data_IF_383765747150
#
_entry.id   IF_383765747150
#
_cell.length_a   1.000
_cell.length_b   1.000
_cell.length_c   1.000
_cell.angle_alpha   90.00
_cell.angle_beta   90.00
_cell.angle_gamma   90.00
#
_symmetry.space_group_name_H-M   'P 1'
#
loop_
_entity.id
_entity.type
_entity.pdbx_description
1 polymer ?
#
# COMPACT_ATOMS: atom_id res chain seq x y z
N UNK A 1 -11.90 11.42 -20.63
CA UNK A 1 -12.65 10.71 -19.46
C UNK A 1 -14.13 11.72 -19.29
N UNK A 2 -14.54 11.17 -18.54
CA UNK A 2 -15.87 12.32 -17.54
C UNK A 2 -15.27 13.22 -16.31
N UNK A 3 -15.86 14.29 -16.01
CA UNK A 3 -15.03 14.68 -14.79
C UNK A 3 -15.16 13.67 -13.80
N UNK A 4 -14.87 13.86 -12.40
CA UNK A 4 -14.10 13.49 -11.77
C UNK A 4 -16.11 13.53 -11.04
N UNK A 5 -16.60 13.00 -10.57
CA UNK A 5 -18.21 12.87 -9.81
C UNK A 5 -18.02 12.96 -8.56
N UNK A 6 -17.60 11.89 -7.72
CA UNK A 6 -17.18 11.55 -6.56
C UNK A 6 -15.90 11.13 -6.09
N UNK A 7 -15.35 11.20 -5.50
CA UNK A 7 -14.03 10.88 -4.30
C UNK A 7 -14.62 10.02 -2.89
N UNK A 8 -14.91 8.67 -2.82
CA UNK A 8 -15.36 8.26 -1.56
C UNK A 8 -14.29 7.00 -1.50
N UNK A 9 -14.53 6.99 0.41
CA UNK A 9 -13.79 6.34 0.68
C UNK A 9 -14.47 5.27 1.70
N UNK A 10 -13.55 4.12 2.12
CA UNK A 10 -14.05 2.76 3.32
C UNK A 10 -13.24 2.43 4.14
N UNK A 11 -13.94 2.47 4.99
CA UNK A 11 -12.65 1.44 6.01
C UNK A 11 -13.13 -0.07 6.13
N UNK A 12 -12.19 -0.77 5.41
CA UNK A 12 -12.24 -2.06 5.24
C UNK A 12 -11.47 -2.96 6.61
N UNK A 13 -12.18 -3.91 7.22
CA UNK A 13 -11.21 -4.76 8.37
C UNK A 13 -10.33 -5.17 7.26
N UNK A 14 -8.90 -5.67 8.15
CA UNK A 14 -8.70 -5.23 9.69
C UNK A 14 -8.43 -4.02 10.13
N UNK A 15 -7.96 -2.99 9.19
CA UNK A 15 -7.21 -1.70 9.10
C UNK A 15 -7.22 -0.75 8.16
N UNK A 16 -8.23 -1.28 6.82
CA UNK A 16 -7.39 -1.07 5.37
C UNK A 16 -8.11 0.33 5.36
N UNK A 17 -7.87 1.36 3.95
CA UNK A 17 -8.80 2.81 3.85
C UNK A 17 -8.54 2.56 2.31
N UNK A 18 -9.67 2.13 1.49
CA UNK A 18 -9.95 1.80 0.25
C UNK A 18 -10.46 3.55 -0.37
N UNK A 19 -9.96 3.83 -1.43
CA UNK A 19 -10.66 5.16 -2.20
C UNK A 19 -11.07 4.51 -3.32
N UNK A 20 -12.55 5.19 -3.40
CA UNK A 20 -13.03 4.77 -5.10
C UNK A 20 -13.44 6.25 -5.84
N UNK A 21 -13.03 6.76 -7.02
CA UNK A 21 -12.95 7.85 -7.71
C UNK A 21 -14.19 7.32 -8.62
N UNK A 22 -15.15 7.67 -9.27
CA UNK A 22 -16.15 7.83 -9.49
C UNK A 22 -16.65 9.38 -10.68
N UNK A 23 -16.49 9.06 -11.86
CA UNK A 23 -17.01 9.76 -12.96
C UNK A 23 -18.20 10.09 -13.20
N UNK A 24 -18.63 11.42 -14.37
CA UNK A 24 -19.84 11.69 -14.61
C UNK A 24 -20.52 10.44 -15.27
N UNK A 25 -20.05 9.83 -15.86
CA UNK A 25 -20.38 8.62 -16.77
C UNK A 25 -20.73 7.33 -15.34
N UNK A 26 -20.12 7.17 -14.34
CA UNK A 26 -20.41 6.47 -13.32
C UNK A 26 -19.22 4.88 -13.58
N UNK A 27 -18.19 5.18 -14.75
CA UNK A 27 -16.96 4.33 -14.45
C UNK A 27 -16.36 4.57 -12.81
N UNK A 28 -15.55 4.02 -12.78
CA UNK A 28 -14.67 4.18 -11.46
C UNK A 28 -13.26 3.27 -11.44
N UNK A 29 -12.38 4.05 -10.77
CA UNK A 29 -11.47 3.15 -10.03
C UNK A 29 -10.67 2.66 -8.36
N UNK A 30 -10.46 2.14 -8.56
CA UNK A 30 -10.19 1.89 -6.75
C UNK A 30 -8.88 1.99 -6.66
N UNK A 31 -8.23 2.92 -5.38
CA UNK A 31 -7.29 3.21 -4.76
C UNK A 31 -7.26 2.48 -2.80
N UNK A 32 -6.14 2.63 -2.50
CA UNK A 32 -5.35 2.37 -1.17
C UNK A 32 -4.86 3.81 -0.46
N UNK A 33 -5.54 4.24 0.68
CA UNK A 33 -5.03 5.44 1.49
C UNK A 33 -4.50 4.93 3.03
N UNK A 34 -4.27 3.71 3.01
CA UNK A 34 -4.03 2.70 3.72
C UNK A 34 -2.54 3.81 4.89
N UNK A 35 -2.99 4.20 5.87
CA UNK A 35 -1.94 4.69 6.97
C UNK A 35 -2.06 3.90 8.62
N UNK A 36 -1.71 2.87 8.75
CA UNK A 36 -2.20 2.04 10.45
C UNK A 36 -1.89 3.11 11.08
N UNK A 37 -2.98 2.76 11.75
CA UNK A 37 -3.33 4.16 13.56
C UNK A 37 -3.80 5.43 12.91
N UNK A 38 -3.43 5.83 11.99
CA UNK A 38 -4.01 7.43 11.58
C UNK A 38 -4.89 7.41 10.78
N UNK A 39 -6.08 6.72 10.64
CA UNK A 39 -6.95 6.70 9.27
C UNK A 39 -8.35 7.98 9.26
N UNK A 40 -8.12 8.30 10.82
CA UNK A 40 -8.63 9.62 10.71
C UNK A 40 -8.51 10.81 10.19
N UNK A 41 -7.02 11.20 10.65
CA UNK A 41 -6.14 12.05 9.86
C UNK A 41 -5.86 12.12 7.88
N UNK A 42 -6.26 10.75 7.70
CA UNK A 42 -5.94 10.46 6.23
C UNK A 42 -7.43 10.71 5.40
N UNK A 43 -8.49 10.27 6.78
CA UNK A 43 -9.80 10.87 6.26
C UNK A 43 -9.99 12.33 6.13
N UNK A 44 -9.66 13.10 6.94
CA UNK A 44 -9.80 14.63 6.97
C UNK A 44 -9.14 14.90 5.75
N UNK A 45 -7.69 14.43 5.05
CA UNK A 45 -7.38 14.94 4.03
C UNK A 45 -8.00 14.87 2.88
N UNK A 46 -8.66 13.14 2.55
CA UNK A 46 -8.91 12.73 1.87
C UNK A 46 -10.59 13.65 1.35
N UNK A 47 -11.35 14.00 2.51
CA UNK A 47 -12.63 15.13 2.87
C UNK A 47 -12.23 16.24 1.92
N UNK A 48 -11.15 17.05 2.29
CA UNK A 48 -10.56 17.93 2.09
C UNK A 48 -10.42 18.22 -0.02
N UNK A 49 -9.44 17.01 0.15
CA UNK A 49 -8.99 16.99 -1.40
C UNK A 49 -10.56 16.10 -2.50
N UNK A 50 -11.02 15.53 -1.88
CA UNK A 50 -12.38 15.07 -2.69
C UNK A 50 -13.46 16.28 -2.93
N UNK A 51 -13.83 17.59 -2.21
CA UNK A 51 -14.15 18.62 -2.17
C UNK A 51 -13.37 19.76 -3.68
N UNK A 52 -12.46 19.49 -3.52
CA UNK A 52 -11.35 20.10 -4.31
C UNK A 52 -11.38 19.31 -5.71
N UNK A 53 -11.22 18.06 -5.57
CA UNK A 53 -10.92 17.64 -7.30
C UNK A 53 -12.52 17.36 -7.80
N UNK A 54 -13.80 17.38 -7.15
CA UNK A 54 -15.18 17.17 -7.91
C UNK A 54 -15.06 18.17 -8.40
N UNK A 55 -15.62 17.81 -10.12
CA UNK A 55 -15.63 18.31 -11.82
C UNK A 55 -14.24 18.50 -12.37
N UNK A 56 -12.72 17.67 -11.94
CA UNK A 56 -11.77 17.74 -12.46
C UNK A 56 -11.46 16.76 -13.30
N UNK A 57 -11.24 17.32 -14.20
CA UNK A 57 -10.76 15.70 -15.53
C UNK A 57 -10.14 15.01 -15.23
N UNK A 58 -10.84 13.47 -14.48
CA UNK A 58 -9.75 12.23 -14.28
C UNK A 58 -9.04 12.10 -14.92
N UNK A 59 -8.83 12.68 -16.40
CA UNK A 59 -7.53 12.02 -17.00
C UNK A 59 -6.39 12.96 -17.15
N UNK A 60 -6.56 13.78 -16.56
CA UNK A 60 -5.51 15.23 -15.52
C UNK A 60 -4.50 14.60 -14.33
N UNK A 61 -4.39 13.13 -14.52
CA UNK A 61 -3.89 12.86 -13.15
C UNK A 61 -2.58 13.60 -12.86
N UNK A 62 -1.88 13.85 -13.61
CA UNK A 62 -0.33 14.55 -12.84
C UNK A 62 -0.53 16.08 -13.04
N UNK A 63 -1.97 16.31 -13.00
CA UNK A 63 -2.06 18.36 -12.80
C UNK A 63 -3.05 18.15 -11.60
N UNK A 64 -3.66 16.53 -11.27
CA UNK A 64 -4.41 16.61 -10.11
C UNK A 64 -3.23 16.66 -8.94
N UNK A 65 -2.43 15.04 -9.04
CA UNK A 65 -1.25 15.10 -8.05
C UNK A 65 -0.47 16.17 -7.88
N UNK A 66 -0.17 17.21 -8.74
CA UNK A 66 0.65 18.34 -9.01
C UNK A 66 0.13 19.21 -7.90
N UNK A 67 -1.42 19.78 -7.89
CA UNK A 67 -2.46 20.25 -7.22
C UNK A 67 -1.89 19.82 -5.59
N UNK A 68 -2.73 18.27 -5.83
CA UNK A 68 -2.92 18.02 -4.35
C UNK A 68 -1.42 18.06 -3.96
N UNK A 69 -0.54 17.91 -3.84
CA UNK A 69 1.36 17.97 -3.60
C UNK A 69 1.62 19.18 -3.07
N UNK A 70 1.52 20.63 -4.24
CA UNK A 70 1.87 22.00 -4.15
C UNK A 70 1.20 22.71 -3.83
N UNK A 71 -0.16 22.68 -3.83
CA UNK A 71 -1.13 23.71 -3.79
C UNK A 71 -1.19 24.61 -2.54
N UNK A 72 -1.58 23.81 -1.41
CA UNK A 72 -1.87 23.92 -0.36
C UNK A 72 -0.93 24.83 1.00
N UNK A 73 0.42 24.65 0.01
CA UNK A 73 1.69 25.79 0.38
C UNK A 73 2.89 24.47 1.15
N UNK A 74 2.71 24.21 2.52
CA UNK A 74 3.10 22.91 3.25
C UNK A 74 2.91 21.77 2.12
N UNK A 75 3.99 20.83 2.03
CA UNK A 75 3.79 19.56 1.70
C UNK A 75 4.18 18.50 2.48
N UNK A 76 3.39 17.40 2.26
CA UNK A 76 3.58 16.14 2.44
C UNK A 76 3.59 15.87 3.63
N UNK A 77 4.49 14.98 4.39
CA UNK A 77 4.04 14.14 5.52
C UNK A 77 3.46 12.62 5.39
N UNK A 78 3.29 11.83 6.01
CA UNK A 78 2.52 10.30 6.12
C UNK A 78 1.06 10.74 5.79
N UNK A 79 0.27 11.22 6.53
CA UNK A 79 -1.17 11.54 6.16
C UNK A 79 -1.34 12.40 5.07
N UNK A 80 -0.58 13.31 4.40
CA UNK A 80 -0.95 13.91 3.17
C UNK A 80 -0.86 12.73 1.89
N UNK A 81 0.46 12.20 2.00
CA UNK A 81 0.67 11.49 0.69
C UNK A 81 -0.07 10.54 0.96
N UNK A 82 -0.35 9.80 2.03
CA UNK A 82 -1.24 8.23 1.79
C UNK A 82 -2.82 8.50 0.86
N UNK A 83 -3.53 9.96 1.40
CA UNK A 83 -4.79 10.79 0.98
C UNK A 83 -4.41 10.83 -0.66
N UNK A 84 -3.42 11.58 -1.28
CA UNK A 84 -2.93 11.74 -2.27
C UNK A 84 -2.69 10.20 -3.28
N UNK A 85 -1.89 8.88 -2.27
CA UNK A 85 -2.03 7.80 -3.26
C UNK A 85 -2.92 7.29 -3.02
N UNK A 86 -4.27 7.11 -2.68
CA UNK A 86 -5.47 6.77 -3.05
C UNK A 86 -6.06 7.23 -3.56
N UNK A 87 -6.13 8.37 -4.35
CA UNK A 87 -7.08 9.06 -5.20
C UNK A 87 -5.75 9.17 -6.36
N UNK A 88 -4.57 9.06 -6.54
CA UNK A 88 -3.69 8.97 -7.82
C UNK A 88 -4.07 7.12 -8.12
N UNK A 89 -3.84 6.35 -7.52
CA UNK A 89 -4.17 4.76 -8.29
C UNK A 89 -5.41 4.41 -8.21
N UNK A 90 -6.39 5.06 -7.49
CA UNK A 90 -7.65 5.32 -8.13
C UNK A 90 -8.19 6.00 -9.93
N UNK A 91 -7.45 6.94 -9.64
CA UNK A 91 -7.27 7.73 -11.10
C UNK A 91 -6.75 6.82 -12.14
N UNK A 92 -5.15 6.14 -11.58
CA UNK A 92 -4.84 5.22 -12.66
C UNK A 92 -5.78 4.02 -13.03
N UNK A 93 -6.26 3.37 -12.00
CA UNK A 93 -7.00 1.97 -12.14
C UNK A 93 -7.84 2.62 -13.05
N UNK A 94 -8.73 3.98 -12.91
CA UNK A 94 -9.74 4.52 -14.33
C UNK A 94 -9.85 4.67 -15.40
N UNK A 95 -8.33 5.17 -15.53
CA UNK A 95 -7.65 5.28 -16.73
C UNK A 95 -7.72 3.79 -17.64
N UNK A 96 -6.97 3.08 -16.65
CA UNK A 96 -6.42 1.41 -17.40
C UNK A 96 -7.64 0.97 -17.26
N UNK A 97 -8.87 0.78 -16.51
CA UNK A 97 -10.47 -0.02 -17.16
C UNK A 97 -10.84 0.78 -18.14
N UNK A 98 -11.12 1.78 -18.46
CA UNK A 98 -11.47 2.50 -19.99
C UNK A 98 -10.59 2.04 -20.80
N UNK A 99 -9.49 1.79 -20.56
CA UNK A 99 -8.74 2.33 -21.76
C UNK A 99 -8.72 0.32 -22.01
N UNK A 100 -9.00 -0.40 -21.41
CA UNK A 100 -9.07 -1.65 -21.71
C UNK A 100 -7.69 -2.05 -21.72
N UNK A 101 -7.04 -1.62 -20.73
CA UNK A 101 -5.21 -1.93 -20.89
C UNK A 101 -5.12 -2.53 -18.78
N UNK A 102 -3.68 -2.93 -18.56
CA UNK A 102 -3.55 -3.15 -17.50
C UNK A 102 -2.39 -1.88 -17.09
N UNK A 103 -2.64 -1.45 -16.10
CA UNK A 103 -1.51 0.42 -16.23
C UNK A 103 -0.26 -0.29 -16.82
N UNK A 104 0.54 -0.86 -16.02
CA UNK A 104 1.86 -1.23 -16.65
C UNK A 104 2.19 -1.23 -18.58
N UNK A 105 0.96 -1.47 -18.88
CA UNK A 105 1.10 -1.17 -20.84
C UNK A 105 1.45 0.61 -20.76
N UNK A 106 0.34 0.98 -19.51
CA UNK A 106 0.33 2.75 -19.78
C UNK A 106 1.83 3.47 -19.64
N UNK A 107 2.16 2.77 -18.28
CA UNK A 107 3.92 2.91 -17.62
C UNK A 107 4.73 2.45 -19.23
N UNK A 108 4.66 2.46 -20.15
CA UNK A 108 5.85 1.50 -21.48
C UNK A 108 5.95 0.21 -21.54
N UNK A 109 4.85 -0.98 -20.28
CA UNK A 109 4.81 -2.07 -21.19
C UNK A 109 5.98 -3.16 -20.70
N UNK A 110 5.89 -4.37 -20.78
CA UNK A 110 6.47 -5.33 -19.88
C UNK A 110 7.91 -4.79 -20.05
N UNK A 111 8.57 -4.99 -18.93
CA UNK A 111 10.52 -5.17 -18.89
C UNK A 111 10.64 -6.84 -18.21
N UNK A 112 9.70 -7.08 -17.72
CA UNK A 112 9.37 -8.57 -17.47
C UNK A 112 8.63 -9.65 -17.51
N UNK A 113 8.67 -11.03 -17.84
CA UNK A 113 7.58 -11.51 -17.52
C UNK A 113 6.66 -12.13 -16.13
N UNK A 114 7.80 -11.70 -15.09
CA UNK A 114 7.39 -12.28 -13.41
C UNK A 114 7.93 -11.50 -12.75
N UNK A 115 7.50 -10.93 -11.62
CA UNK A 115 7.92 -10.29 -10.48
C UNK A 115 7.97 -11.51 -9.05
N UNK A 116 9.27 -11.79 -8.62
CA UNK A 116 9.62 -12.36 -7.53
C UNK A 116 8.91 -11.58 -6.68
N UNK A 117 8.32 -12.59 -5.82
CA UNK A 117 7.82 -12.47 -4.11
C UNK A 117 8.16 -13.24 -3.07
N UNK A 118 7.71 -12.53 -1.67
CA UNK A 118 8.22 -12.71 -0.54
C UNK A 118 7.05 -12.81 0.15
N UNK A 119 7.00 -13.73 1.33
CA UNK A 119 6.36 -13.61 2.37
C UNK A 119 6.69 -13.82 3.65
N UNK A 120 5.73 -12.87 4.30
CA UNK A 120 6.36 -12.72 5.89
C UNK A 120 5.50 -14.01 6.95
N UNK A 121 6.73 -14.73 7.49
CA UNK A 121 6.42 -15.31 8.78
C UNK A 121 6.64 -14.75 10.23
N UNK A 122 6.12 -15.93 11.14
CA UNK A 122 7.06 -15.69 11.72
C UNK A 122 5.58 -14.52 13.09
N UNK A 123 4.99 -13.80 12.63
CA UNK A 123 4.17 -13.02 13.61
C UNK A 123 4.77 -11.58 14.30
N UNK A 124 4.47 -10.75 15.02
CA UNK A 124 4.93 -9.92 15.85
C UNK A 124 5.99 -10.86 17.02
N UNK A 125 5.60 -11.83 17.11
CA UNK A 125 6.48 -12.54 18.59
C UNK A 125 6.91 -13.98 17.40
N UNK A 126 8.04 -14.00 16.92
CA UNK A 126 8.89 -14.59 16.41
C UNK A 126 8.71 -16.30 16.68
N UNK A 127 7.95 -17.06 16.90
CA UNK A 127 7.24 -18.40 17.48
C UNK A 127 7.39 -19.20 16.27
N UNK A 128 7.76 -20.07 16.24
CA UNK A 128 7.68 -21.43 14.96
C UNK A 128 7.98 -20.72 13.79
N UNK A 129 8.84 -19.68 13.57
CA UNK A 129 9.54 -19.40 12.55
C UNK A 129 10.06 -20.45 11.10
N UNK A 130 10.05 -21.86 11.92
CA UNK A 130 10.78 -22.84 11.01
C UNK A 130 9.42 -23.36 10.59
N UNK A 131 8.38 -23.90 10.85
CA UNK A 131 7.36 -24.53 10.75
C UNK A 131 6.48 -23.54 9.49
N UNK A 132 6.59 -22.17 9.79
CA UNK A 132 6.01 -21.05 8.89
C UNK A 132 6.90 -21.01 7.79
N UNK A 133 8.25 -21.04 7.70
CA UNK A 133 9.48 -21.11 6.75
C UNK A 133 9.06 -22.27 6.01
N UNK A 134 9.01 -24.04 6.16
CA UNK A 134 8.48 -24.93 5.86
C UNK A 134 6.99 -25.00 5.00
N UNK A 135 5.58 -23.90 5.39
CA UNK A 135 4.59 -23.63 5.20
C UNK A 135 4.83 -22.96 3.72
N UNK A 136 5.98 -21.61 4.28
CA UNK A 136 5.71 -21.21 2.89
C UNK A 136 6.77 -21.88 1.48
N UNK A 137 7.58 -22.36 2.15
CA UNK A 137 8.41 -23.27 1.01
C UNK A 137 7.50 -24.19 0.04
N UNK A 138 6.47 -24.96 0.94
CA UNK A 138 5.22 -25.72 0.57
C UNK A 138 4.43 -25.04 -0.51
N UNK A 139 4.26 -23.67 -0.34
CA UNK A 139 3.86 -22.85 -1.39
C UNK A 139 4.50 -22.35 -2.68
N UNK A 140 5.93 -22.38 -2.55
CA UNK A 140 6.81 -22.34 -3.43
C UNK A 140 7.85 -20.83 -3.26
N UNK A 141 7.43 -20.24 -2.09
CA UNK A 141 8.14 -19.49 -1.76
C UNK A 141 9.65 -19.62 -1.34
N UNK A 142 10.49 -18.53 -2.08
CA UNK A 142 11.86 -18.75 -2.02
C UNK A 142 12.74 -17.41 -0.82
N UNK A 143 11.71 -16.70 -0.81
CA UNK A 143 12.15 -16.00 0.00
C UNK A 143 10.68 -15.35 1.09
N UNK A 144 11.63 -14.97 2.53
CA UNK A 144 10.76 -14.78 3.22
C UNK A 144 11.09 -13.79 4.06
N UNK A 145 10.33 -13.01 4.78
CA UNK A 145 10.55 -11.69 5.59
C UNK A 145 10.46 -12.10 6.98
N UNK A 146 11.06 -12.21 8.15
CA UNK A 146 10.67 -12.41 9.34
C UNK A 146 10.91 -11.30 10.52
N UNK A 147 10.17 -11.08 11.58
CA UNK A 147 10.69 -10.08 12.62
C UNK A 147 12.28 -10.84 12.99
N UNK A 148 12.96 -10.04 13.30
CA UNK A 148 14.22 -10.21 13.97
C UNK A 148 14.00 -11.14 15.75
N UNK A 149 13.44 -10.29 16.51
CA UNK A 149 12.91 -9.86 17.85
C UNK A 149 11.44 -9.70 18.15
N UNK A 150 11.05 -10.50 19.04
CA UNK A 150 9.79 -10.16 19.60
C UNK A 150 10.04 -8.49 20.00
N UNK A 151 9.12 -8.24 21.18
CA UNK A 151 9.11 -6.46 21.52
C UNK A 151 10.24 -6.63 22.14
N UNK A 152 10.78 -5.57 22.30
CA UNK A 152 12.14 -5.13 22.66
C UNK A 152 11.74 -3.24 23.69
N UNK A 153 11.90 -3.54 24.70
CA UNK A 153 11.90 -2.39 25.22
C UNK A 153 13.14 -1.21 25.21
N UNK A 154 11.86 0.21 25.63
CA UNK A 154 13.30 1.29 24.94
C UNK A 154 14.35 1.20 25.84
N UNK A 155 14.89 0.71 27.03
CA UNK A 155 15.68 -0.02 27.60
C UNK A 155 16.00 -1.71 28.18
N UNK A 156 16.99 -1.75 27.46
CA UNK A 156 16.79 -3.71 27.13
C UNK A 156 18.55 -4.02 27.70
N UNK A 157 18.58 -5.29 27.44
CA UNK A 157 19.86 -5.48 27.72
C UNK A 157 20.54 -5.91 25.95
N UNK A 158 21.76 -6.33 25.85
CA UNK A 158 21.60 -7.13 24.43
C UNK A 158 21.08 -8.30 24.20
N UNK A 159 21.46 -9.16 25.29
CA UNK A 159 21.02 -10.48 25.51
C UNK A 159 19.73 -10.88 24.43
N UNK A 160 18.86 -9.36 24.43
CA UNK A 160 17.36 -9.86 23.56
C UNK A 160 17.53 -10.30 22.07
N UNK A 161 18.54 -9.82 21.69
CA UNK A 161 19.38 -10.45 20.51
C UNK A 161 19.66 -11.88 19.93
N UNK A 162 20.08 -12.31 20.93
CA UNK A 162 20.90 -13.50 20.70
C UNK A 162 19.41 -14.65 20.24
N UNK A 163 18.66 -14.62 20.96
CA UNK A 163 17.67 -15.45 20.35
C UNK A 163 16.89 -15.14 18.90
N UNK A 164 17.33 -14.28 18.36
CA UNK A 164 16.90 -13.84 16.61
C UNK A 164 18.37 -14.57 15.89
N UNK A 165 19.52 -14.20 16.63
CA UNK A 165 20.53 -15.59 15.64
C UNK A 165 20.32 -16.90 15.61
N UNK A 166 19.48 -17.67 16.45
CA UNK A 166 18.97 -19.28 16.21
C UNK A 166 17.84 -19.09 15.54
N UNK A 167 16.86 -18.17 15.58
CA UNK A 167 15.97 -18.49 14.58
C UNK A 167 15.75 -18.27 12.84
N UNK A 168 17.28 -17.07 12.83
CA UNK A 168 18.09 -17.24 11.70
C UNK A 168 18.65 -18.00 11.06
N UNK A 169 19.36 -18.97 11.65
CA UNK A 169 19.87 -20.11 11.47
C UNK A 169 18.87 -20.98 11.06
N UNK A 170 17.62 -21.32 11.97
CA UNK A 170 16.58 -22.70 11.87
C UNK A 170 16.27 -22.30 10.39
N UNK A 171 15.78 -20.66 10.27
CA UNK A 171 15.11 -20.30 8.78
C UNK A 171 16.10 -20.80 7.86
N UNK A 172 17.17 -20.43 7.85
CA UNK A 172 18.42 -20.79 6.62
C UNK A 172 18.53 -22.26 6.55
N UNK A 173 18.81 -22.97 7.07
CA UNK A 173 18.16 -24.45 7.64
C UNK A 173 17.39 -25.09 6.92
N UNK A 174 16.44 -24.29 6.05
CA UNK A 174 15.29 -24.89 5.55
C UNK A 174 15.70 -24.17 4.05
N UNK A 175 16.75 -23.66 3.82
CA UNK A 175 17.04 -23.35 2.20
C UNK A 175 16.28 -21.91 1.63
N UNK A 176 15.65 -21.12 2.71
CA UNK A 176 15.32 -19.83 2.91
C UNK A 176 16.01 -18.40 3.01
#
# INVERSE_FOLDING_TARGET
MGKIRSIEYFRVLPRWLFVKVTDEDGNHGWGESTLEGHSEAVEGALDALSKRFQGYEADDIEQIWQTAWRLGFYRGGAVFMSAISGIDIALWDLKGRRLGVPIHQLLGGKVRNKISVYAWIGGDRPTDVEAAGKARLAQGFRVVKMNATEDVNWLDSPRVLESSVERLKAVKALGL
#
